data_IF_348733136702
#
_entry.id   IF_348733136702
#
_cell.length_a   1.000
_cell.length_b   1.000
_cell.length_c   1.000
_cell.angle_alpha   90.00
_cell.angle_beta   90.00
_cell.angle_gamma   90.00
#
_symmetry.space_group_name_H-M   'P 1'
#
loop_
_entity.id
_entity.type
_entity.pdbx_description
1 polymer ?
#
# COMPACT_ATOMS: atom_id res chain seq x y z
N UNK A 1 19.01 -6.87 -4.57
CA UNK A 1 17.35 -6.77 -4.24
C UNK A 1 16.84 -7.53 -3.02
N UNK A 2 15.72 -7.05 -2.18
CA UNK A 2 15.74 -7.91 -0.65
C UNK A 2 14.45 -9.13 -0.70
N UNK A 3 15.08 -10.31 -0.74
CA UNK A 3 13.82 -11.27 -0.77
C UNK A 3 12.78 -11.50 -0.43
N UNK A 4 12.40 -10.58 0.83
CA UNK A 4 11.49 -10.52 1.53
C UNK A 4 10.50 -9.38 1.29
N UNK A 5 11.12 -8.08 0.23
CA UNK A 5 10.13 -6.97 0.21
C UNK A 5 9.55 -7.39 -1.66
N UNK A 6 8.80 -7.05 -1.49
CA UNK A 6 8.20 -7.40 -3.24
C UNK A 6 7.37 -4.99 -2.85
N UNK A 7 7.45 -4.60 -3.80
CA UNK A 7 7.35 -3.19 -4.33
C UNK A 7 7.01 -3.44 -5.54
N UNK A 8 5.80 -2.75 -5.24
CA UNK A 8 4.99 -2.21 -6.77
C UNK A 8 5.72 -1.41 -7.57
N UNK A 9 5.92 -1.58 -9.00
CA UNK A 9 6.37 -0.84 -9.72
C UNK A 9 6.55 0.80 -9.73
N UNK A 10 4.94 0.94 -9.63
CA UNK A 10 4.59 2.44 -9.96
C UNK A 10 5.26 2.95 -8.32
N UNK A 11 5.48 3.12 -7.42
CA UNK A 11 5.56 2.89 -5.96
C UNK A 11 7.51 2.92 -6.10
N UNK A 12 8.15 1.95 -7.09
CA UNK A 12 9.76 2.11 -6.77
C UNK A 12 10.06 3.15 -7.72
N UNK A 13 9.18 3.93 -9.18
CA UNK A 13 9.56 4.71 -9.97
C UNK A 13 9.16 6.03 -8.65
N UNK A 14 7.92 6.55 -8.36
CA UNK A 14 7.79 7.63 -7.38
C UNK A 14 8.97 7.84 -6.63
N UNK A 15 9.21 6.48 -5.95
CA UNK A 15 10.58 6.77 -4.80
C UNK A 15 11.90 7.53 -5.56
N UNK A 16 12.02 7.01 -6.50
CA UNK A 16 13.15 7.13 -7.63
C UNK A 16 13.16 8.04 -8.45
N UNK A 17 11.82 8.85 -8.24
CA UNK A 17 11.47 10.38 -8.83
C UNK A 17 11.68 11.37 -7.97
N UNK A 18 11.82 10.88 -6.21
CA UNK A 18 11.34 11.83 -5.23
C UNK A 18 9.99 12.09 -4.83
N UNK A 19 8.81 11.53 -5.95
CA UNK A 19 7.71 11.67 -5.43
C UNK A 19 7.29 11.35 -3.92
N UNK A 20 6.33 11.84 -3.47
CA UNK A 20 5.70 11.92 -2.36
C UNK A 20 5.51 10.41 -2.24
N UNK A 21 4.59 10.05 -1.48
CA UNK A 21 4.43 8.44 -1.52
C UNK A 21 3.78 8.39 -0.19
N UNK A 22 2.39 7.80 0.19
CA UNK A 22 1.68 7.70 1.40
C UNK A 22 1.49 6.03 1.63
N UNK A 23 1.90 5.58 2.55
CA UNK A 23 1.71 3.99 2.64
C UNK A 23 -0.04 4.06 3.98
N UNK A 24 -0.71 2.93 3.31
CA UNK A 24 -1.94 2.92 4.01
C UNK A 24 -1.50 1.38 4.56
N UNK A 25 -2.19 1.15 5.71
CA UNK A 25 -2.10 -0.23 6.92
C UNK A 25 -3.51 -1.19 6.07
N UNK A 26 -3.14 -2.40 5.80
CA UNK A 26 -4.21 -3.84 6.08
C UNK A 26 -4.75 -4.41 7.42
N UNK A 27 -4.63 -3.93 7.98
CA UNK A 27 -5.23 -4.13 9.38
C UNK A 27 -7.18 -3.80 9.54
N UNK A 28 -6.74 -1.82 9.21
CA UNK A 28 -8.18 -1.32 9.22
C UNK A 28 -8.80 -2.38 8.19
N UNK A 29 -8.36 -2.49 6.97
CA UNK A 29 -9.10 -3.22 5.82
C UNK A 29 -9.64 -4.12 6.35
N UNK A 30 -9.00 -5.34 7.02
CA UNK A 30 -9.64 -6.27 7.21
C UNK A 30 -10.45 -6.90 8.56
N UNK A 31 -10.40 -6.27 9.59
CA UNK A 31 -10.83 -5.96 10.53
C UNK A 31 -11.20 -4.79 11.21
N UNK A 32 -11.41 -3.94 10.71
CA UNK A 32 -11.48 -2.36 11.31
C UNK A 32 -12.39 -2.24 10.75
N UNK A 33 -13.10 -2.32 9.40
CA UNK A 33 -14.60 -2.11 8.57
C UNK A 33 -15.08 -3.02 8.04
N UNK A 34 -16.13 -2.86 8.22
CA UNK A 34 -17.35 -3.78 7.75
C UNK A 34 -17.36 -3.95 6.35
N UNK A 35 -17.75 -5.39 5.93
CA UNK A 35 -17.88 -5.50 4.53
C UNK A 35 -19.23 -4.58 3.75
N UNK A 36 -19.48 -4.22 2.87
CA UNK A 36 -18.23 -4.22 1.84
C UNK A 36 -17.61 -2.80 2.06
N UNK A 37 -17.75 -2.20 3.07
CA UNK A 37 -16.99 -0.27 3.28
C UNK A 37 -15.15 -0.60 2.87
N UNK A 38 -15.22 -1.79 3.55
CA UNK A 38 -13.67 -2.12 3.48
C UNK A 38 -12.83 -2.33 2.26
N UNK A 39 -13.82 -2.17 1.26
CA UNK A 39 -12.72 -2.86 -0.25
C UNK A 39 -13.26 -1.51 -1.07
N UNK A 40 -14.42 -0.61 -0.75
CA UNK A 40 -14.71 0.65 -1.64
C UNK A 40 -13.85 1.81 -1.11
N UNK A 41 -13.08 1.18 -0.26
CA UNK A 41 -12.33 3.11 0.96
C UNK A 41 -10.80 2.74 0.86
#
# INVERSE_FOLDING_TARGET
MNKYLDIAPEVAEALAAGKPVVALESTIISHGMPYPQNVET
#
